data_IF_233843561835
#
_entry.id   IF_233843561835
#
_cell.length_a   1.000
_cell.length_b   1.000
_cell.length_c   1.000
_cell.angle_alpha   90.00
_cell.angle_beta   90.00
_cell.angle_gamma   90.00
#
_symmetry.space_group_name_H-M   'P 1'
#
loop_
_entity.id
_entity.type
_entity.pdbx_description
1 polymer ?
#
# COMPACT_ATOMS: atom_id res chain seq x y z
N UNK A 1 13.51 11.25 22.95
CA UNK A 1 12.44 10.83 21.88
C UNK A 1 11.90 9.73 22.06
N UNK A 2 10.41 9.29 22.22
CA UNK A 2 10.23 8.02 22.52
C UNK A 2 9.74 7.50 21.26
N UNK A 3 10.00 5.71 21.40
CA UNK A 3 9.66 5.48 20.72
C UNK A 3 8.63 4.43 20.50
N UNK A 4 7.31 4.65 19.24
CA UNK A 4 6.08 4.04 19.45
C UNK A 4 6.10 3.06 18.19
N UNK A 5 4.63 2.15 18.62
CA UNK A 5 4.16 1.26 17.36
C UNK A 5 4.18 1.98 15.72
N UNK A 6 3.70 3.30 15.61
CA UNK A 6 3.63 3.87 14.50
C UNK A 6 5.10 4.32 13.95
N UNK A 7 6.10 4.54 14.93
CA UNK A 7 7.49 4.84 14.12
C UNK A 7 7.99 3.89 13.98
N UNK A 8 8.41 3.05 14.63
CA UNK A 8 8.13 1.35 14.38
C UNK A 8 8.06 0.66 12.69
N UNK A 9 6.77 1.03 12.38
CA UNK A 9 6.22 0.64 11.07
C UNK A 9 6.60 1.54 9.85
N UNK A 10 6.46 3.22 10.55
CA UNK A 10 6.88 3.81 9.61
C UNK A 10 8.55 3.61 9.03
N UNK A 11 9.05 3.73 9.54
CA UNK A 11 10.44 3.24 9.73
C UNK A 11 10.94 2.21 8.68
N UNK A 12 10.29 0.84 9.01
CA UNK A 12 10.47 -0.18 8.31
C UNK A 12 10.08 -0.13 7.04
N UNK A 13 8.40 0.40 6.78
CA UNK A 13 7.88 0.64 5.83
C UNK A 13 8.87 1.10 4.22
N UNK A 14 9.14 2.44 5.19
CA UNK A 14 10.28 3.17 4.39
C UNK A 14 11.09 2.77 3.72
N UNK A 15 12.29 2.13 4.50
CA UNK A 15 13.40 1.16 4.55
C UNK A 15 12.77 -0.12 3.32
N UNK A 16 11.65 -0.57 3.55
CA UNK A 16 11.40 -1.80 2.59
C UNK A 16 11.18 -1.03 1.51
N UNK A 17 10.33 -0.16 1.38
CA UNK A 17 9.86 0.50 -0.15
C UNK A 17 11.49 1.08 -1.05
N UNK A 18 12.26 1.72 -0.33
CA UNK A 18 12.93 1.75 -0.28
C UNK A 18 13.90 1.20 -0.94
N UNK A 19 13.79 0.12 -0.75
CA UNK A 19 14.63 -1.29 -1.10
C UNK A 19 14.12 -2.63 -2.28
N UNK A 20 12.82 -1.99 -2.30
CA UNK A 20 12.01 -2.71 -3.66
C UNK A 20 12.59 -2.82 -5.13
N UNK A 21 13.04 -4.21 -5.23
CA UNK A 21 13.53 -4.55 -6.53
C UNK A 21 11.60 -5.04 -7.34
N UNK A 22 12.09 -4.78 -9.00
CA UNK A 22 10.83 -4.89 -9.96
C UNK A 22 10.01 -6.15 -9.87
N UNK A 23 11.15 -7.19 -9.26
CA UNK A 23 10.77 -8.87 -9.25
C UNK A 23 10.08 -9.07 -8.04
N UNK A 24 10.16 -8.52 -6.72
CA UNK A 24 9.91 -8.85 -5.71
C UNK A 24 8.31 -8.75 -5.68
N UNK A 25 7.77 -9.71 -4.89
CA UNK A 25 6.54 -10.40 -4.93
C UNK A 25 6.04 -9.92 -3.14
N UNK A 26 4.49 -9.90 -3.18
CA UNK A 26 3.89 -9.24 -1.98
C UNK A 26 4.17 -10.16 -0.78
N UNK A 27 4.11 -11.35 -1.18
CA UNK A 27 4.68 -12.40 -0.17
C UNK A 27 5.80 -12.55 0.30
N UNK A 28 6.63 -12.12 -0.29
CA UNK A 28 8.22 -12.20 -0.04
C UNK A 28 8.96 -10.72 0.78
N UNK A 29 7.61 -9.59 0.52
CA UNK A 29 8.05 -8.33 0.83
C UNK A 29 7.34 -8.30 2.03
N UNK A 30 6.20 -8.86 2.83
CA UNK A 30 5.45 -9.25 3.42
C UNK A 30 6.20 -9.86 4.74
N UNK A 31 6.55 -11.11 4.09
CA UNK A 31 7.81 -11.84 5.29
C UNK A 31 8.91 -10.87 5.85
N UNK A 32 9.43 -10.01 4.74
CA UNK A 32 10.85 -9.11 5.08
C UNK A 32 10.33 -8.01 6.37
N UNK A 33 9.33 -7.43 5.55
CA UNK A 33 8.71 -6.43 6.49
C UNK A 33 8.13 -6.72 8.11
N UNK A 34 7.62 -8.05 8.21
CA UNK A 34 7.16 -8.61 9.55
C UNK A 34 8.12 -8.88 10.44
N UNK A 35 9.57 -9.16 9.39
CA UNK A 35 10.57 -9.53 10.19
C UNK A 35 11.27 -8.73 10.73
N UNK A 36 11.39 -7.27 9.59
CA UNK A 36 12.09 -6.48 10.21
C UNK A 36 11.57 -5.30 11.71
N UNK A 37 9.77 -5.68 11.01
CA UNK A 37 9.23 -5.27 12.41
C UNK A 37 9.54 -5.28 13.98
N UNK A 38 9.25 -7.10 13.70
CA UNK A 38 9.44 -7.57 15.05
C UNK A 38 11.02 -7.63 15.77
N UNK A 39 11.96 -7.58 14.55
CA UNK A 39 13.45 -7.10 15.23
C UNK A 39 13.86 -5.95 15.56
N UNK A 40 13.26 -4.81 15.24
CA UNK A 40 13.13 -3.37 15.71
C UNK A 40 12.49 -3.33 16.89
N UNK A 41 11.42 -4.38 17.22
CA UNK A 41 10.38 -4.15 18.32
C UNK A 41 11.24 -4.76 19.42
N UNK A 42 12.00 -5.61 18.95
CA UNK A 42 12.66 -6.63 20.19
C UNK A 42 13.92 -5.63 20.75
N UNK A 43 14.38 -4.51 19.76
CA UNK A 43 15.77 -4.25 19.82
C UNK A 43 15.09 -2.77 21.07
N UNK A 44 14.44 -2.22 20.60
CA UNK A 44 13.33 -1.26 21.08
C UNK A 44 13.12 -1.44 22.42
N UNK A 45 12.71 -2.42 23.11
CA UNK A 45 12.34 -3.47 24.17
C UNK A 45 12.87 -3.63 25.04
N UNK A 46 14.51 -3.76 24.56
CA UNK A 46 15.76 -3.63 25.64
C UNK A 46 15.78 -2.42 25.92
N UNK A 47 15.53 -1.42 25.38
CA UNK A 47 15.68 -0.15 25.88
C UNK A 47 14.94 0.20 27.21
N UNK A 48 13.61 -0.20 26.84
CA UNK A 48 12.00 -0.45 27.41
C UNK A 48 12.32 -0.67 28.93
N UNK A 49 11.51 -0.09 30.05
CA UNK A 49 11.87 -0.49 31.87
C UNK A 49 10.65 -1.90 31.47
N UNK A 50 10.79 -2.80 32.16
CA UNK A 50 9.93 -3.90 32.85
C UNK A 50 8.54 -3.82 32.77
N UNK A 51 7.56 -4.14 32.21
CA UNK A 51 6.23 -4.18 31.61
C UNK A 51 6.06 -2.62 30.96
N UNK A 52 6.56 -2.39 30.16
CA UNK A 52 6.40 -1.05 29.38
C UNK A 52 7.09 -1.78 27.67
N UNK A 53 6.79 -3.18 27.31
CA UNK A 53 7.50 -3.72 26.20
C UNK A 53 6.06 -3.73 25.26
N UNK A 54 6.63 -3.10 24.24
CA UNK A 54 5.44 -3.26 22.97
C UNK A 54 5.61 -4.88 22.55
N UNK A 55 3.98 -4.96 22.15
CA UNK A 55 3.96 -6.39 21.41
C UNK A 55 3.90 -5.96 19.62
N UNK A 56 5.25 -6.87 19.08
CA UNK A 56 4.84 -7.23 17.42
C UNK A 56 3.39 -7.05 17.08
N UNK A 57 2.93 -7.06 16.15
CA UNK A 57 1.97 -7.66 14.93
C UNK A 57 1.89 -8.59 15.15
N UNK A 58 1.47 -9.63 14.91
CA UNK A 58 1.17 -10.56 14.31
C UNK A 58 1.18 -11.08 12.75
N UNK A 59 0.14 -9.82 12.40
CA UNK A 59 -0.22 -9.53 10.44
C UNK A 59 1.04 -8.34 10.35
N UNK A 60 0.29 -7.85 8.99
CA UNK A 60 1.18 -6.31 8.65
C UNK A 60 -0.07 -5.32 9.18
N UNK A 61 -0.09 -4.09 9.65
CA UNK A 61 -0.73 -3.41 9.83
C UNK A 61 -1.48 -2.66 8.46
N UNK A 62 -3.16 -2.49 8.36
CA UNK A 62 -3.18 -2.20 7.01
C UNK A 62 -2.75 -0.88 6.65
N UNK A 63 -2.01 0.04 7.29
CA UNK A 63 -1.56 1.52 6.90
C UNK A 63 -0.15 1.11 5.75
N UNK A 64 0.27 -0.40 6.42
CA UNK A 64 1.87 -1.06 5.75
C UNK A 64 1.37 -1.54 4.46
N UNK A 65 0.06 -2.16 4.77
CA UNK A 65 -0.30 -2.65 3.58
C UNK A 65 -0.43 -2.14 2.34
N UNK A 66 -1.46 -0.81 2.77
CA UNK A 66 -1.44 0.39 1.93
C UNK A 66 -0.51 0.58 1.14
N UNK A 67 0.65 0.89 1.66
CA UNK A 67 2.15 1.89 1.71
C UNK A 67 2.82 0.49 0.76
N UNK A 68 2.62 -0.46 0.59
CA UNK A 68 3.32 -1.58 -0.05
C UNK A 68 2.89 -1.62 -0.98
N UNK A 69 1.68 -1.83 -1.00
CA UNK A 69 1.01 -1.50 -2.72
C UNK A 69 0.92 -0.16 -3.76
N UNK A 70 0.82 0.55 -2.59
CA UNK A 70 0.96 1.75 -3.60
C UNK A 70 2.38 1.36 -3.95
N UNK A 71 3.45 1.31 -3.67
CA UNK A 71 4.69 1.01 -3.97
C UNK A 71 5.11 -0.02 -4.91
N UNK A 72 4.68 -0.88 -4.85
CA UNK A 72 4.73 -2.16 -5.55
C UNK A 72 3.98 -2.27 -6.92
N UNK A 73 2.71 -1.52 -7.18
CA UNK A 73 1.42 -1.56 -8.06
C UNK A 73 1.27 -0.22 -8.48
N UNK A 74 0.92 -0.12 -9.69
CA UNK A 74 0.61 1.48 -10.41
C UNK A 74 -1.00 1.91 -10.13
N UNK A 75 -1.01 1.96 -9.09
CA UNK A 75 -2.65 1.82 -8.46
C UNK A 75 -3.02 3.63 -8.51
N UNK A 76 -3.99 4.21 -8.95
CA UNK A 76 -4.20 5.77 -8.92
C UNK A 76 -5.40 5.89 -8.49
N UNK A 77 -5.71 6.95 -7.90
CA UNK A 77 -7.35 7.36 -7.24
C UNK A 77 -7.73 8.61 -8.89
N UNK A 78 -8.54 7.99 -9.39
CA UNK A 78 -9.32 8.48 -10.51
C UNK A 78 -10.52 9.18 -10.31
N UNK A 79 -10.40 10.28 -10.59
CA UNK A 79 -11.56 11.49 -11.32
C UNK A 79 -12.68 11.45 -11.58
N UNK A 80 -13.54 10.29 -11.35
CA UNK A 80 -14.67 10.43 -12.74
C UNK A 80 -15.71 11.52 -12.64
N UNK A 81 -16.02 11.88 -11.95
CA UNK A 81 -16.66 13.60 -11.84
C UNK A 81 -15.55 14.73 -12.23
N UNK A 82 -14.61 14.68 -12.45
CA UNK A 82 -13.73 15.58 -12.78
C UNK A 82 -12.57 16.02 -11.55
N UNK A 83 -11.57 16.63 -11.57
CA UNK A 83 -10.70 16.89 -10.71
C UNK A 83 -11.30 17.71 -9.30
N UNK A 84 -12.20 18.61 -9.73
CA UNK A 84 -13.17 19.48 -8.83
C UNK A 84 -14.40 19.03 -8.24
N UNK A 85 -14.45 17.63 -8.66
CA UNK A 85 -15.46 17.24 -7.79
C UNK A 85 -15.39 16.49 -6.67
N UNK A 86 -15.84 16.28 -5.78
CA UNK A 86 -15.99 15.33 -4.59
C UNK A 86 -15.46 14.09 -4.95
N UNK A 87 -14.40 13.80 -4.15
CA UNK A 87 -13.01 13.15 -3.70
C UNK A 87 -13.73 11.69 -3.74
N UNK A 88 -14.42 12.01 -3.00
CA UNK A 88 -15.93 10.62 -2.12
C UNK A 88 -16.36 9.67 -3.94
N UNK A 89 -16.67 10.31 -5.15
CA UNK A 89 -16.52 9.38 -6.18
C UNK A 89 -15.56 9.07 -6.87
N UNK A 90 -14.11 9.65 -6.38
CA UNK A 90 -13.08 8.81 -6.49
C UNK A 90 -12.97 7.38 -7.03
N UNK A 91 -12.45 6.52 -8.12
CA UNK A 91 -12.05 5.51 -8.41
C UNK A 91 -10.53 5.15 -7.81
N UNK A 92 -10.53 3.82 -6.86
CA UNK A 92 -9.27 3.21 -6.93
C UNK A 92 -9.09 2.32 -7.79
N UNK A 93 -8.20 2.22 -9.16
CA UNK A 93 -7.68 1.70 -10.05
C UNK A 93 -6.69 1.22 -10.18
N UNK A 94 -6.20 0.26 -10.67
CA UNK A 94 -4.74 -0.36 -10.99
C UNK A 94 -4.55 0.16 -12.42
N UNK A 95 -3.66 0.88 -13.00
CA UNK A 95 -3.19 1.03 -14.47
C UNK A 95 -2.60 0.00 -15.04
N UNK A 96 -3.04 -0.05 -16.41
CA UNK A 96 -2.09 -1.42 -17.02
C UNK A 96 -1.10 -0.83 -17.95
N UNK A 97 0.48 -0.75 -17.50
CA UNK A 97 1.08 -1.01 -18.29
C UNK A 97 1.56 -0.96 -19.85
N UNK A 98 1.17 -2.86 -19.55
CA UNK A 98 1.44 -3.63 -20.61
C UNK A 98 0.03 -4.65 -21.05
N UNK A 99 0.23 -5.21 -22.10
CA UNK A 99 -0.96 -6.28 -22.59
C UNK A 99 -1.99 -5.04 -23.28
N UNK A 100 -2.99 -6.20 -24.09
CA UNK A 100 -3.73 -5.73 -24.89
C UNK A 100 -4.69 -4.81 -24.05
N UNK A 101 -4.89 -4.27 -23.13
CA UNK A 101 -5.50 -3.23 -22.44
C UNK A 101 -4.31 -1.86 -21.89
N UNK A 102 -3.48 -2.07 -22.52
CA UNK A 102 -2.31 -1.38 -21.77
C UNK A 102 -2.67 0.28 -21.97
N UNK A 103 -2.32 1.01 -21.34
CA UNK A 103 -2.51 2.17 -20.97
C UNK A 103 -4.31 2.57 -20.27
N UNK A 104 -4.76 1.38 -19.95
CA UNK A 104 -6.81 2.06 -19.45
C UNK A 104 -6.15 1.74 -18.13
N UNK A 105 -7.24 2.18 -17.09
CA UNK A 105 -7.37 1.37 -15.47
C UNK A 105 -8.44 1.03 -15.76
N UNK A 106 -7.92 -0.45 -14.97
CA UNK A 106 -8.72 -1.17 -14.74
C UNK A 106 -9.66 -0.72 -13.22
N UNK A 107 -10.53 -0.70 -13.06
CA UNK A 107 -11.61 -0.53 -12.19
C UNK A 107 -12.03 -1.97 -11.98
N UNK A 108 -11.24 -2.52 -10.43
CA UNK A 108 -11.67 -3.68 -9.98
C UNK A 108 -11.27 -3.39 -8.02
N UNK A 109 -12.28 -3.65 -7.54
CA UNK A 109 -12.26 -3.47 -6.42
C UNK A 109 -11.68 -5.55 -5.79
N UNK A 110 -11.99 -6.36 -6.93
CA UNK A 110 -11.72 -7.61 -6.64
C UNK A 110 -10.08 -8.13 -6.61
N UNK A 111 -9.37 -6.83 -7.83
CA UNK A 111 -8.36 -7.09 -8.04
C UNK A 111 -7.36 -6.52 -7.25
N UNK A 112 -7.78 -5.29 -6.77
CA UNK A 112 -7.01 -4.98 -5.12
C UNK A 112 -7.51 -5.57 -4.08
N UNK A 113 -8.12 -6.72 -3.91
CA UNK A 113 -8.32 -7.37 -2.89
C UNK A 113 -7.35 -8.72 -2.77
N UNK A 114 -7.39 -9.13 -3.99
CA UNK A 114 -6.41 -10.13 -4.61
C UNK A 114 -4.65 -9.77 -4.01
N UNK A 115 -4.39 -8.63 -4.22
CA UNK A 115 -3.50 -8.38 -4.30
C UNK A 115 -2.98 -8.05 -2.77
N UNK A 116 -3.91 -7.35 -2.45
CA UNK A 116 -4.23 -7.01 -0.53
C UNK A 116 -3.79 -8.46 0.50
N UNK A 117 -4.84 -9.69 -0.36
CA UNK A 117 -4.49 -11.06 0.61
C UNK A 117 -3.34 -11.65 0.57
N UNK A 118 -2.67 -11.10 -0.64
CA UNK A 118 -1.16 -11.71 -0.57
C UNK A 118 0.03 -11.25 0.18
N UNK A 119 -0.52 -9.75 0.72
CA UNK A 119 0.31 -9.45 2.02
C UNK A 119 -0.27 -9.99 3.68
N UNK A 120 -1.68 -10.32 3.79
CA UNK A 120 -2.19 -11.03 4.78
C UNK A 120 -3.41 -11.72 4.23
N UNK A 121 -3.04 -13.36 4.42
CA UNK A 121 -4.27 -14.30 3.88
C UNK A 121 -5.27 -14.03 4.86
N UNK A 122 -5.46 -13.35 6.32
CA UNK A 122 -6.13 -13.58 7.38
C UNK A 122 -7.15 -12.28 7.07
N UNK A 123 -7.06 -11.40 6.17
CA UNK A 123 -7.52 -9.40 5.56
C UNK A 123 -8.70 -10.09 5.59
N UNK A 124 -9.85 -9.41 6.47
CA UNK A 124 -10.93 -9.36 6.49
C UNK A 124 -11.84 -8.33 5.73
N UNK A 125 -12.92 -8.25 5.23
CA UNK A 125 -13.68 -7.13 4.58
C UNK A 125 -13.33 -5.71 5.45
N UNK A 126 -13.53 -6.05 6.43
CA UNK A 126 -13.03 -4.58 7.12
C UNK A 126 -11.83 -4.36 7.12
N UNK A 127 -11.04 -5.28 7.25
CA UNK A 127 -9.31 -5.10 7.09
C UNK A 127 -9.21 -4.41 5.74
N UNK A 128 -9.80 -4.63 4.61
CA UNK A 128 -9.62 -4.67 3.25
C UNK A 128 -9.84 -3.26 2.89
N UNK A 129 -11.37 -2.71 3.47
CA UNK A 129 -11.86 -1.54 3.57
C UNK A 129 -10.84 -0.48 4.20
N UNK A 130 -10.39 -0.61 5.03
CA UNK A 130 -9.67 0.01 5.93
C UNK A 130 -8.00 0.20 4.84
N UNK A 131 -7.49 -0.80 4.05
CA UNK A 131 -6.00 -0.68 3.09
C UNK A 131 -6.57 0.26 2.39
N UNK A 132 -8.15 0.07 1.93
CA UNK A 132 -8.62 0.73 0.70
C UNK A 132 -8.64 2.12 1.16
N UNK A 133 -9.40 2.68 1.77
CA UNK A 133 -9.36 4.18 2.64
C UNK A 133 -7.86 5.02 2.59
N UNK A 134 -6.56 4.46 3.26
CA UNK A 134 -5.19 4.14 3.47
C UNK A 134 -4.87 4.53 1.81
N UNK A 135 -5.24 3.64 0.86
CA UNK A 135 -4.78 3.68 -0.56
C UNK A 135 -5.10 4.99 -1.19
N UNK A 136 -6.54 5.49 -0.85
CA UNK A 136 -6.74 7.07 -1.15
C UNK A 136 -5.94 8.19 -0.75
N UNK A 137 -5.53 7.93 0.34
CA UNK A 137 -4.66 8.99 1.21
C UNK A 137 -3.40 8.95 0.13
N UNK A 138 -2.81 8.02 -0.29
CA UNK A 138 -1.00 7.58 -0.68
C UNK A 138 -1.28 7.34 -1.88
N UNK A 139 -2.16 7.49 -3.19
CA UNK A 139 -1.97 7.28 -4.37
C UNK A 139 -2.56 8.52 -4.84
N UNK A 140 -1.58 8.54 -6.06
CA UNK A 140 -2.15 9.92 -6.80
C UNK A 140 -3.44 9.87 -7.34
N UNK A 141 -3.68 11.31 -7.07
CA UNK A 141 -4.93 11.57 -7.99
C UNK A 141 -4.39 12.12 -8.99
N UNK A 142 -5.73 11.47 -10.01
CA UNK A 142 -5.58 11.78 -11.39
C UNK A 142 -6.54 11.97 -12.36
N UNK A 143 -6.79 12.71 -13.17
CA UNK A 143 -7.92 12.70 -14.06
C UNK A 143 -8.25 11.81 -14.89
N UNK A 144 -9.86 11.30 -15.39
CA UNK A 144 -10.14 10.55 -16.34
C UNK A 144 -9.68 10.96 -17.25
N UNK A 145 -8.63 10.07 -17.99
CA UNK A 145 -8.39 10.11 -19.23
C UNK A 145 -9.79 9.39 -20.73
N UNK A 146 -9.44 10.40 -20.93
CA UNK A 146 -11.25 9.86 -21.76
C UNK A 146 -10.35 9.50 -23.64
N UNK A 147 -8.39 9.52 -23.50
CA UNK A 147 -8.49 9.69 -24.93
C UNK A 147 -7.34 8.69 -25.09
N UNK A 148 -7.23 7.61 -25.62
CA UNK A 148 -6.58 6.49 -26.07
C UNK A 148 -5.75 6.54 -26.37
N UNK A 149 -5.17 8.07 -26.65
CA UNK A 149 -3.87 8.53 -28.27
C UNK A 149 -2.75 9.09 -27.91
N UNK A 150 -2.62 9.62 -26.52
CA UNK A 150 -1.77 10.83 -25.97
C UNK A 150 -0.40 10.25 -25.92
N UNK A 151 0.18 9.22 -26.90
CA UNK A 151 1.78 9.00 -26.56
C UNK A 151 2.31 10.44 -26.65
N UNK A 152 3.08 11.02 -25.68
CA UNK A 152 3.85 11.84 -25.72
C UNK A 152 5.37 11.96 -26.90
N UNK A 153 4.84 11.89 -27.81
CA UNK A 153 5.76 12.30 -28.96
C UNK A 153 6.89 13.20 -28.95
N UNK A 154 7.84 12.93 -28.60
CA UNK A 154 9.04 13.71 -28.89
C UNK A 154 9.81 12.86 -29.88
#
# INVERSE_FOLDING_TARGET
MAWTKSKIFRIVTDDTIARLLPTDTPEKISDEATQDIEGLTILVNRLRGKGRHLRPPEVLPNLVIARLMAAMFPIRRVACAGLEADEKLDLLCLYQEDGPDAGTYMESENELYKLAIRYNVQLTEKDFKEVCRCLRDIVPRVARTMDPGLVAVN
#
